data_IF_366453036261
#
_entry.id   IF_366453036261
#
_cell.length_a   1.000
_cell.length_b   1.000
_cell.length_c   1.000
_cell.angle_alpha   90.00
_cell.angle_beta   90.00
_cell.angle_gamma   90.00
#
_symmetry.space_group_name_H-M   'P 1'
#
loop_
_entity.id
_entity.type
_entity.pdbx_description
1 polymer ?
#
# COMPACT_ATOMS: atom_id res chain seq x y z
N UNK A 1 21.15 -13.11 2.10
CA UNK A 1 20.05 -12.86 2.97
C UNK A 1 19.78 -13.40 4.04
N UNK A 2 19.96 -13.00 5.49
CA UNK A 2 19.68 -13.46 6.31
C UNK A 2 18.95 -14.67 6.59
N UNK A 3 17.59 -14.40 6.10
CA UNK A 3 16.13 -15.56 6.08
C UNK A 3 16.28 -16.53 4.97
N UNK A 4 17.12 -16.67 3.82
CA UNK A 4 17.28 -17.17 2.17
C UNK A 4 15.53 -17.53 2.30
N UNK A 5 14.85 -16.05 2.01
CA UNK A 5 13.41 -16.13 1.21
C UNK A 5 13.70 -15.33 0.45
N UNK A 6 12.58 -15.58 -0.87
CA UNK A 6 12.16 -14.69 -1.63
C UNK A 6 11.08 -13.62 -1.20
N UNK A 7 11.20 -12.25 -1.78
CA UNK A 7 10.29 -11.43 -1.43
C UNK A 7 9.54 -11.12 -2.38
N UNK A 8 8.41 -10.86 -2.66
CA UNK A 8 7.52 -10.40 -3.79
C UNK A 8 6.68 -9.02 -3.01
N UNK A 9 7.19 -8.13 -3.73
CA UNK A 9 6.59 -6.44 -2.96
C UNK A 9 5.55 -6.17 -4.81
N UNK A 10 4.67 -5.75 -4.45
CA UNK A 10 3.85 -4.53 -5.31
C UNK A 10 4.42 -3.80 -5.72
N UNK A 11 4.90 -3.12 -7.33
CA UNK A 11 5.68 -2.16 -7.43
C UNK A 11 5.11 -0.91 -6.79
N UNK A 12 5.91 -0.22 -5.86
CA UNK A 12 5.41 0.90 -5.28
C UNK A 12 5.28 2.35 -6.10
N UNK A 13 4.81 2.95 -5.78
CA UNK A 13 4.17 4.06 -6.16
C UNK A 13 5.02 5.28 -6.31
N UNK A 14 5.84 5.30 -8.15
CA UNK A 14 6.87 5.97 -7.97
C UNK A 14 6.83 7.75 -7.41
N UNK A 15 5.80 8.44 -7.60
CA UNK A 15 5.12 9.56 -6.70
C UNK A 15 5.29 9.40 -5.17
N UNK A 16 5.63 8.75 -4.80
CA UNK A 16 5.62 8.24 -3.22
C UNK A 16 7.38 8.14 -3.20
N UNK A 17 7.43 7.85 -3.58
CA UNK A 17 9.52 8.02 -3.56
C UNK A 17 9.91 9.05 -2.84
N UNK A 18 10.09 10.02 -3.37
CA UNK A 18 10.30 11.00 -2.76
C UNK A 18 9.79 11.58 -1.58
N UNK A 19 8.49 11.42 -1.11
CA UNK A 19 8.00 11.62 0.00
C UNK A 19 8.36 10.86 1.12
N UNK A 20 9.18 9.52 0.87
CA UNK A 20 9.77 8.16 1.61
C UNK A 20 11.03 9.25 1.72
N UNK A 21 12.00 9.14 1.06
CA UNK A 21 13.20 10.28 0.94
C UNK A 21 13.52 11.27 1.88
N UNK A 22 12.12 12.29 1.69
CA UNK A 22 11.96 13.23 2.90
C UNK A 22 11.70 12.80 4.17
N UNK A 23 11.06 11.61 3.93
CA UNK A 23 10.78 10.76 5.33
C UNK A 23 9.31 10.98 6.05
N UNK A 24 8.28 11.12 5.28
CA UNK A 24 7.32 11.13 5.82
C UNK A 24 6.82 9.73 6.19
N UNK A 25 5.88 9.29 7.04
CA UNK A 25 5.32 7.91 7.60
C UNK A 25 4.98 7.49 6.28
N UNK A 26 4.33 6.37 6.20
CA UNK A 26 3.41 5.97 5.02
C UNK A 26 2.41 5.07 6.09
N UNK A 27 1.16 5.52 5.13
CA UNK A 27 -0.31 4.70 5.78
C UNK A 27 0.13 3.06 6.07
N UNK A 28 -0.83 3.24 7.62
CA UNK A 28 -0.43 1.86 8.39
C UNK A 28 -2.01 1.27 7.90
N UNK A 29 -1.86 -0.29 8.58
CA UNK A 29 -3.41 -1.11 8.56
C UNK A 29 -4.50 -0.67 8.48
N UNK A 30 -4.48 0.24 9.31
CA UNK A 30 -5.90 0.94 9.72
C UNK A 30 -6.18 1.99 8.57
N UNK A 31 -5.37 2.82 8.18
CA UNK A 31 -5.73 3.86 6.56
C UNK A 31 -6.32 2.73 5.44
N UNK A 32 -7.03 2.67 5.43
CA UNK A 32 -7.73 1.79 3.95
C UNK A 32 -7.93 2.45 3.35
N UNK A 33 -7.87 4.19 2.82
CA UNK A 33 -8.09 5.03 2.08
C UNK A 33 -6.83 4.95 0.85
N UNK A 34 -7.47 5.28 -0.17
CA UNK A 34 -6.24 5.37 -1.77
C UNK A 34 -5.85 6.55 -1.32
N UNK A 35 -4.22 6.49 -1.77
CA UNK A 35 -3.63 8.02 -2.27
C UNK A 35 -3.96 8.56 -3.75
N UNK A 36 -3.18 9.86 -4.07
CA UNK A 36 -3.48 10.22 -5.40
C UNK A 36 -2.58 10.06 -6.41
N UNK A 37 -3.45 9.91 -7.53
CA UNK A 37 -1.97 9.78 -8.37
C UNK A 37 -1.71 11.16 -9.37
N UNK A 38 -1.60 12.63 -8.73
CA UNK A 38 -1.69 13.50 -9.41
C UNK A 38 -2.02 15.07 -9.07
N UNK A 39 -1.56 15.89 -8.94
CA UNK A 39 -1.31 17.30 -8.48
C UNK A 39 -0.48 17.28 -7.30
N UNK A 40 -0.87 18.78 -6.33
CA UNK A 40 0.19 18.81 -5.24
C UNK A 40 -0.75 17.58 -4.46
N UNK A 41 -1.45 16.97 -4.07
CA UNK A 41 -1.93 15.64 -2.80
C UNK A 41 -1.47 14.55 -3.71
N UNK A 42 -0.70 14.86 -4.66
CA UNK A 42 0.14 13.09 -5.33
C UNK A 42 0.98 12.52 -4.03
N UNK A 43 1.09 10.93 -4.27
CA UNK A 43 1.74 10.15 -3.09
C UNK A 43 0.83 10.60 -1.59
N UNK A 44 0.12 11.56 -1.65
CA UNK A 44 -0.21 11.61 0.12
C UNK A 44 -1.86 10.70 -0.05
N UNK A 45 -2.61 10.69 1.26
CA UNK A 45 -3.83 10.23 1.28
C UNK A 45 -4.58 11.44 1.21
N UNK A 46 -5.52 12.16 0.31
CA UNK A 46 -6.49 13.22 0.42
C UNK A 46 -7.60 13.46 1.83
N UNK A 47 -8.13 14.56 2.29
CA UNK A 47 -9.19 13.90 3.21
C UNK A 47 -10.19 14.04 1.97
N UNK A 48 -10.34 14.88 0.81
CA UNK A 48 -11.66 14.97 -0.21
C UNK A 48 -10.96 13.61 -1.02
N UNK A 49 -12.15 12.76 -1.28
CA UNK A 49 -11.94 11.55 -2.59
C UNK A 49 -11.82 12.70 -3.78
N UNK A 50 -12.28 13.79 -4.42
CA UNK A 50 -11.97 14.34 -5.86
C UNK A 50 -10.37 14.23 -5.42
N UNK A 51 -9.83 14.59 -4.93
CA UNK A 51 -7.98 14.47 -4.69
C UNK A 51 -7.27 13.26 -4.94
N UNK A 52 -7.87 12.42 -4.79
CA UNK A 52 -7.49 10.96 -4.87
C UNK A 52 -7.61 10.00 -6.04
N UNK A 53 -6.76 8.91 -6.56
CA UNK A 53 -6.77 8.52 -7.43
C UNK A 53 -7.87 7.57 -7.95
N UNK A 54 -8.99 7.13 -6.93
CA UNK A 54 -10.14 6.71 -7.53
C UNK A 54 -11.21 7.15 -8.32
N UNK A 55 -12.25 6.36 -9.10
CA UNK A 55 -13.28 6.96 -9.65
C UNK A 55 -14.15 7.75 -9.22
N UNK A 56 -15.40 8.66 -9.49
CA UNK A 56 -15.61 9.19 -8.58
C UNK A 56 -17.18 8.31 -8.53
N UNK A 57 -17.42 7.32 -9.10
CA UNK A 57 -17.97 6.37 -8.54
C UNK A 57 -17.74 5.33 -7.18
N UNK A 58 -16.60 5.59 -6.42
CA UNK A 58 -16.22 5.25 -4.85
C UNK A 58 -15.99 6.18 -4.57
N UNK A 59 -15.96 7.40 -4.56
CA UNK A 59 -16.05 8.39 -3.53
C UNK A 59 -17.13 7.98 -2.17
N UNK A 60 -17.95 7.46 -2.45
CA UNK A 60 -18.35 7.20 -1.20
C UNK A 60 -18.00 6.00 -0.17
N UNK A 61 -17.30 5.13 -1.00
CA UNK A 61 -16.54 3.80 -0.51
C UNK A 61 -15.09 4.89 -0.11
N UNK A 62 -14.90 5.68 0.03
CA UNK A 62 -13.35 6.48 0.40
C UNK A 62 -13.85 7.62 1.51
N UNK A 63 -14.60 8.34 1.13
CA UNK A 63 -15.11 8.80 2.37
C UNK A 63 -15.85 7.69 3.86
N UNK A 64 -16.23 6.88 3.55
CA UNK A 64 -16.67 6.08 4.54
C UNK A 64 -15.11 5.50 5.23
N UNK A 65 -14.23 5.17 4.19
CA UNK A 65 -12.26 4.55 4.57
C UNK A 65 -11.80 6.58 5.51
N UNK A 66 -12.34 7.14 5.15
CA UNK A 66 -11.64 8.14 5.91
C UNK A 66 -12.46 8.68 7.34
N UNK A 67 -13.69 8.60 7.15
CA UNK A 67 -14.36 8.63 8.10
C UNK A 67 -14.36 7.68 9.06
N UNK A 68 -13.89 6.27 9.08
CA UNK A 68 -13.37 5.59 9.66
C UNK A 68 -12.32 5.37 10.64
N UNK A 69 -11.52 6.09 9.86
CA UNK A 69 -9.77 6.41 10.20
C UNK A 69 -9.77 7.62 11.17
N UNK A 70 -10.59 8.61 11.05
CA UNK A 70 -11.18 10.02 11.89
C UNK A 70 -11.36 9.33 13.14
N UNK A 71 -12.42 8.13 13.14
CA UNK A 71 -13.30 7.58 14.59
C UNK A 71 -12.44 6.62 15.08
N UNK A 72 -11.04 6.31 14.69
CA UNK A 72 -9.97 6.23 15.27
C UNK A 72 -8.86 6.47 15.50
N UNK A 73 -8.60 7.94 15.14
CA UNK A 73 -8.12 8.74 15.52
C UNK A 73 -7.10 9.71 14.53
N UNK A 74 -7.59 9.14 13.29
CA UNK A 74 -6.57 10.21 12.37
C UNK A 74 -7.45 11.22 11.78
N UNK A 75 -6.46 12.48 12.00
CA UNK A 75 -6.13 14.11 11.49
C UNK A 75 -6.11 14.68 9.92
N UNK A 76 -7.28 15.35 9.84
CA UNK A 76 -6.72 16.04 8.62
C UNK A 76 -5.88 17.28 8.84
N UNK A 77 -4.75 17.21 8.34
CA UNK A 77 -3.65 18.58 8.13
C UNK A 77 -4.11 19.00 7.15
N UNK A 78 -3.50 20.45 7.09
CA UNK A 78 -3.43 21.56 5.64
C UNK A 78 -1.57 20.66 4.95
N UNK A 79 -2.41 20.44 3.92
CA UNK A 79 -0.94 20.10 2.84
C UNK A 79 -0.19 21.49 2.43
N UNK A 80 1.51 21.05 3.33
CA UNK A 80 2.32 21.83 2.69
C UNK A 80 3.36 21.53 1.95
N UNK A 81 3.95 21.62 1.23
CA UNK A 81 4.63 20.68 -0.08
C UNK A 81 5.92 21.70 -0.38
N UNK A 82 6.97 20.96 -0.55
CA UNK A 82 8.52 21.62 -0.84
C UNK A 82 8.63 22.26 -2.00
N UNK A 83 9.16 23.16 -2.36
CA UNK A 83 9.71 23.67 -3.96
C UNK A 83 10.23 22.30 -4.82
N UNK A 84 11.09 21.86 -4.17
CA UNK A 84 11.51 20.66 -4.72
C UNK A 84 10.46 19.68 -4.93
N UNK A 85 9.43 19.29 -4.34
CA UNK A 85 8.24 18.71 -4.39
C UNK A 85 7.44 19.38 -6.22
N UNK A 86 7.24 20.42 -5.22
CA UNK A 86 6.52 21.16 -6.61
C UNK A 86 7.35 21.20 -8.21
N UNK A 87 8.25 21.38 -8.41
CA UNK A 87 9.37 21.30 -9.75
C UNK A 87 9.08 19.79 -9.89
N UNK A 88 9.35 18.84 -9.03
CA UNK A 88 9.67 16.89 -9.13
C UNK A 88 7.84 17.04 -10.14
N UNK A 89 6.82 17.58 -9.40
CA UNK A 89 5.42 17.39 -9.92
C UNK A 89 5.18 18.15 -11.43
N UNK A 90 6.28 19.30 -11.31
CA UNK A 90 5.89 20.20 -12.22
C UNK A 90 6.60 19.08 -13.78
N UNK A 91 7.94 18.55 -13.50
CA UNK A 91 8.89 18.10 -14.41
C UNK A 91 8.17 16.64 -15.08
N UNK A 92 7.16 15.93 -13.93
CA UNK A 92 6.75 14.59 -13.98
C UNK A 92 5.55 14.85 -14.95
N UNK A 93 4.60 15.98 -14.73
CA UNK A 93 3.58 15.95 -15.57
C UNK A 93 2.50 15.96 -14.48
N UNK A 94 2.50 16.01 -13.40
CA UNK A 94 1.84 15.44 -12.61
C UNK A 94 1.09 16.85 -11.59
N UNK A 95 1.45 17.98 -12.46
CA UNK A 95 1.11 19.16 -11.96
C UNK A 95 1.69 20.67 -12.96
N UNK A 96 0.43 21.08 -13.76
CA UNK A 96 1.23 22.33 -14.68
C UNK A 96 1.08 23.87 -13.68
N UNK A 97 2.15 24.43 -14.10
CA UNK A 97 1.74 26.07 -13.87
C UNK A 97 1.40 26.49 -14.85
N UNK A 98 0.36 27.81 -13.59
CA UNK A 98 -0.67 28.92 -14.80
C UNK A 98 0.03 30.38 -14.65
N UNK A 99 0.74 30.59 -13.61
CA UNK A 99 1.58 31.96 -13.13
C UNK A 99 1.27 31.71 -11.71
N UNK A 100 1.92 33.23 -11.49
CA UNK A 100 1.23 33.65 -9.98
C UNK A 100 0.92 32.79 -8.99
N UNK A 101 1.33 31.78 -8.53
CA UNK A 101 1.33 30.87 -7.85
C UNK A 101 -0.02 30.24 -7.94
N UNK A 102 -0.27 30.21 -9.06
CA UNK A 102 -1.35 29.64 -9.88
C UNK A 102 -1.46 28.23 -10.61
N UNK A 103 -1.76 26.92 -9.91
CA UNK A 103 -1.76 25.34 -10.88
C UNK A 103 -2.79 24.49 -11.07
N UNK A 104 -2.83 23.84 -12.18
CA UNK A 104 -3.99 22.69 -12.06
C UNK A 104 -3.28 21.50 -12.45
N UNK A 105 -3.60 20.32 -11.90
CA UNK A 105 -3.54 19.17 -12.52
C UNK A 105 -4.54 17.99 -12.71
N UNK A 106 -4.85 17.22 -13.39
CA UNK A 106 -6.19 16.01 -13.94
C UNK A 106 -6.22 14.85 -12.95
N UNK A 107 -7.34 15.05 -12.33
CA UNK A 107 -7.31 13.77 -11.60
C UNK A 107 -8.99 13.38 -12.19
N UNK A 108 -9.17 12.33 -11.64
CA UNK A 108 -10.14 11.16 -12.30
C UNK A 108 -11.42 11.86 -12.38
N UNK A 109 -12.14 12.96 -11.78
CA UNK A 109 -12.96 14.13 -11.33
C UNK A 109 -12.80 15.28 -12.94
N UNK A 110 -11.60 14.95 -13.22
CA UNK A 110 -11.85 16.07 -14.09
C UNK A 110 -10.82 17.23 -13.30
N UNK A 111 -10.21 18.38 -14.16
CA UNK A 111 -9.36 19.18 -13.77
C UNK A 111 -10.03 19.79 -12.40
N UNK A 112 -8.54 20.06 -11.72
CA UNK A 112 -8.98 20.93 -10.15
C UNK A 112 -7.72 21.74 -10.49
N UNK A 113 -7.98 23.37 -9.87
CA UNK A 113 -7.03 24.44 -9.82
C UNK A 113 -6.54 24.23 -8.33
N UNK A 114 -5.23 24.93 -8.32
CA UNK A 114 -4.78 25.13 -6.50
C UNK A 114 -3.90 26.67 -6.98
N UNK A 115 -3.78 26.86 -5.76
CA UNK A 115 -2.73 27.85 -5.49
C UNK A 115 -2.67 27.69 -4.38
N UNK A 116 -0.59 27.50 -4.82
CA UNK A 116 0.49 27.03 -4.00
C UNK A 116 1.31 28.67 -3.36
N UNK A 117 1.03 28.56 -1.99
CA UNK A 117 2.19 29.88 -1.63
C UNK A 117 2.89 29.48 -1.40
N UNK A 118 4.05 30.38 -1.69
CA UNK A 118 5.85 30.98 -1.19
C UNK A 118 5.95 30.18 -0.51
N UNK A 119 5.57 30.03 0.82
CA UNK A 119 5.60 29.13 2.03
C UNK A 119 5.29 27.19 1.50
N UNK A 120 4.98 27.29 0.41
CA UNK A 120 4.05 25.33 -0.06
C UNK A 120 3.03 25.15 0.26
N UNK A 121 2.08 26.15 1.37
CA UNK A 121 1.09 25.78 1.69
C UNK A 121 -0.03 26.03 0.20
N UNK A 122 -0.96 24.31 0.15
CA UNK A 122 -1.58 24.10 -0.87
C UNK A 122 -3.61 24.93 -0.53
N UNK A 123 -4.12 25.41 -1.70
CA UNK A 123 -5.55 25.47 -1.55
C UNK A 123 -5.97 25.39 -2.59
N UNK A 124 -7.11 24.90 -2.55
CA UNK A 124 -8.02 24.49 -3.84
C UNK A 124 -8.54 26.46 -4.44
N UNK A 125 -9.00 26.32 -5.57
CA UNK A 125 -9.92 27.44 -6.58
C UNK A 125 -10.49 28.51 -5.89
N UNK A 126 -11.28 27.69 -4.78
CA UNK A 126 -11.96 28.60 -3.39
C UNK A 126 -11.51 28.78 -2.44
N UNK A 127 -10.23 29.11 -2.50
CA UNK A 127 -9.24 29.44 -1.10
C UNK A 127 -8.99 28.74 -0.21
N UNK A 128 -9.65 27.49 -0.08
CA UNK A 128 -9.90 27.03 0.76
C UNK A 128 -8.29 26.00 1.27
N UNK A 129 -8.01 25.56 1.89
CA UNK A 129 -7.07 24.65 2.84
C UNK A 129 -7.28 23.24 1.93
N UNK A 130 -6.18 22.59 0.92
CA UNK A 130 -6.27 21.56 0.62
C UNK A 130 -5.87 20.53 1.63
N UNK A 131 -6.46 19.44 2.21
CA UNK A 131 -5.79 18.76 3.67
C UNK A 131 -5.59 17.56 3.13
N UNK A 132 -4.53 16.49 4.14
CA UNK A 132 -4.29 15.26 3.79
C UNK A 132 -3.64 14.55 4.98
N UNK A 133 -4.34 13.10 5.14
CA UNK A 133 -4.71 12.36 5.99
C UNK A 133 -3.31 12.09 7.10
N UNK A 134 -3.57 11.89 8.09
CA UNK A 134 -2.35 11.75 9.26
C UNK A 134 -2.54 9.78 9.21
N UNK A 135 -1.89 8.97 10.11
CA UNK A 135 -2.26 8.03 10.50
C UNK A 135 -2.97 7.93 11.94
N UNK A 136 -4.10 6.63 11.80
CA UNK A 136 -4.60 6.67 13.00
C UNK A 136 -3.95 5.86 13.62
N UNK A 137 -3.76 5.80 14.92
CA UNK A 137 -3.14 4.94 15.85
C UNK A 137 -3.22 3.07 15.67
N UNK A 138 -2.00 2.27 15.73
CA UNK A 138 -1.59 1.05 15.80
C UNK A 138 -2.85 0.59 16.92
N UNK A 139 -3.99 -0.56 16.85
CA UNK A 139 -4.54 -1.13 18.38
C UNK A 139 -3.35 -1.25 18.89
N UNK A 140 -3.96 -0.90 20.33
CA UNK A 140 -2.85 -0.89 21.60
C UNK A 140 -2.30 0.33 21.89
N UNK A 141 -1.94 1.15 21.02
CA UNK A 141 -1.08 1.83 21.27
C UNK A 141 -1.58 3.64 21.04
N UNK A 142 -1.45 3.81 21.89
CA UNK A 142 -2.15 5.87 21.90
C UNK A 142 -0.92 6.71 21.00
N UNK A 143 -0.33 6.15 20.82
CA UNK A 143 0.56 7.34 19.77
C UNK A 143 0.14 7.02 17.89
N UNK A 144 -0.09 7.94 17.90
CA UNK A 144 0.09 8.33 15.82
C UNK A 144 0.70 9.81 15.35
N UNK A 145 1.82 9.01 14.68
CA UNK A 145 2.72 10.09 13.89
C UNK A 145 1.60 11.02 13.15
N UNK A 146 1.91 12.48 13.56
CA UNK A 146 1.13 14.13 13.07
C UNK A 146 1.31 14.17 11.73
N UNK A 147 2.20 13.75 11.05
CA UNK A 147 3.03 14.05 10.30
C UNK A 147 1.92 13.47 8.97
N UNK A 148 1.67 14.01 7.68
CA UNK A 148 0.95 13.65 6.29
C UNK A 148 1.53 12.15 6.01
N UNK A 149 0.67 11.12 5.72
CA UNK A 149 0.92 9.90 5.18
C UNK A 149 1.08 9.22 3.38
N UNK A 150 2.16 8.82 3.39
CA UNK A 150 2.12 8.11 2.20
C UNK A 150 1.90 7.25 1.87
N UNK A 151 1.78 6.53 0.42
CA UNK A 151 2.00 4.76 0.25
C UNK A 151 3.01 4.43 0.90
N UNK A 152 2.64 3.09 1.16
CA UNK A 152 3.34 1.74 2.03
C UNK A 152 3.86 0.75 1.09
N UNK A 153 5.00 0.06 1.16
CA UNK A 153 5.06 -1.14 0.77
C UNK A 153 4.44 -2.76 0.52
N UNK A 154 3.24 -2.81 -0.08
CA UNK A 154 2.44 -3.56 0.01
C UNK A 154 3.77 -4.97 -0.46
N UNK A 155 3.49 -6.39 0.09
CA UNK A 155 3.81 -7.22 -0.23
C UNK A 155 2.76 -7.74 -1.31
N UNK A 156 3.89 -8.44 -2.66
CA UNK A 156 3.06 -9.51 -2.88
C UNK A 156 3.31 -11.25 -2.09
N UNK A 157 4.49 -11.68 -2.10
CA UNK A 157 4.52 -12.51 -1.51
C UNK A 157 5.62 -13.03 -0.39
N UNK A 158 5.19 -13.83 0.84
CA UNK A 158 6.94 -13.92 1.30
C UNK A 158 7.17 -15.73 0.94
N UNK A 159 7.92 -15.76 0.27
CA UNK A 159 8.51 -17.35 -0.16
C UNK A 159 9.82 -17.57 0.40
N UNK A 160 9.29 -18.92 1.90
CA UNK A 160 10.38 -19.25 2.22
C UNK A 160 10.87 -20.52 1.69
N UNK A 161 12.11 -20.32 2.12
CA UNK A 161 12.67 -21.94 1.55
C UNK A 161 11.83 -22.88 1.78
N UNK A 162 11.96 -24.39 1.73
CA UNK A 162 10.99 -25.15 1.66
C UNK A 162 11.18 -25.82 3.39
N UNK A 163 12.18 -25.81 4.08
CA UNK A 163 12.80 -26.33 5.37
C UNK A 163 11.78 -25.18 6.32
N UNK A 164 11.52 -23.72 5.62
CA UNK A 164 10.81 -22.75 6.42
C UNK A 164 9.11 -22.49 6.27
N UNK A 165 8.85 -23.74 5.44
CA UNK A 165 7.56 -23.74 4.68
C UNK A 165 6.13 -23.84 5.69
N UNK A 166 6.51 -24.30 6.81
CA UNK A 166 5.39 -24.77 7.42
C UNK A 166 4.94 -23.28 8.52
N UNK A 167 4.00 -22.73 7.49
CA UNK A 167 3.86 -21.52 7.88
C UNK A 167 2.23 -21.33 8.07
N UNK A 168 1.39 -21.47 9.43
CA UNK A 168 0.30 -21.79 9.38
C UNK A 168 -0.25 -20.01 9.56
N UNK A 169 -1.11 -19.69 8.49
CA UNK A 169 -2.16 -18.38 8.92
C UNK A 169 -3.33 -18.41 9.52
N UNK A 170 -3.35 -17.48 10.35
CA UNK A 170 -4.56 -17.29 11.43
C UNK A 170 -6.10 -17.65 10.77
N UNK A 171 -5.96 -16.76 9.40
CA UNK A 171 -7.66 -17.33 8.52
C UNK A 171 -7.11 -18.25 7.13
N UNK A 172 -8.20 -18.64 7.26
CA UNK A 172 -8.17 -19.58 6.17
C UNK A 172 -8.24 -18.81 4.90
N UNK A 173 -7.29 -19.13 3.48
CA UNK A 173 -7.75 -18.77 2.17
C UNK A 173 -9.24 -19.25 1.79
N UNK A 174 -10.16 -19.10 1.48
CA UNK A 174 -11.46 -19.19 0.93
C UNK A 174 -11.35 -19.89 -0.58
N UNK A 175 -11.55 -21.24 -0.49
CA UNK A 175 -11.98 -22.01 -1.97
C UNK A 175 -12.18 -20.39 -2.96
N UNK A 176 -12.14 -20.70 -4.53
CA UNK A 176 -13.11 -19.63 -5.72
C UNK A 176 -13.38 -20.25 -6.15
N UNK A 177 -14.81 -20.23 -6.30
CA UNK A 177 -15.75 -20.64 -6.67
C UNK A 177 -15.83 -19.82 -9.02
N UNK A 178 -15.39 -21.20 -8.93
CA UNK A 178 -15.09 -20.73 -10.93
C UNK A 178 -16.97 -20.37 -11.36
N UNK A 179 -17.70 -20.72 -10.81
CA UNK A 179 -19.25 -19.92 -11.43
C UNK A 179 -20.41 -20.14 -10.49
N UNK A 180 -21.49 -19.58 -10.16
CA UNK A 180 -22.48 -19.71 -9.82
C UNK A 180 -22.80 -18.59 -8.57
N UNK A 181 -23.42 -19.03 -7.43
CA UNK A 181 -23.91 -17.82 -6.63
C UNK A 181 -23.00 -17.55 -5.21
N UNK A 182 -22.96 -16.47 -5.31
CA UNK A 182 -21.50 -15.91 -4.53
C UNK A 182 -21.90 -15.90 -2.71
N UNK A 183 -23.01 -16.12 -1.92
CA UNK A 183 -22.47 -15.76 -0.75
C UNK A 183 -23.14 -17.21 0.04
N UNK A 184 -22.26 -17.96 0.41
CA UNK A 184 -22.28 -19.20 0.74
C UNK A 184 -21.53 -19.29 2.20
N UNK A 185 -21.73 -19.79 3.07
CA UNK A 185 -20.97 -19.32 4.69
C UNK A 185 -19.70 -20.16 4.11
N UNK A 186 -19.68 -21.51 3.56
CA UNK A 186 -18.83 -22.63 3.49
C UNK A 186 -17.22 -21.77 2.74
N UNK A 187 -17.94 -20.74 1.80
CA UNK A 187 -16.93 -19.94 0.89
C UNK A 187 -16.10 -18.59 1.99
N UNK A 188 -17.12 -18.20 3.06
CA UNK A 188 -15.86 -16.80 4.08
C UNK A 188 -14.89 -17.30 4.51
N UNK A 189 -13.66 -17.09 4.59
CA UNK A 189 -12.38 -17.45 5.60
C UNK A 189 -12.88 -17.52 6.55
N UNK A 190 -12.27 -18.27 7.27
CA UNK A 190 -12.56 -19.20 8.36
C UNK A 190 -11.16 -19.01 9.41
N UNK A 191 -11.28 -18.40 10.87
CA UNK A 191 -10.20 -18.45 11.41
C UNK A 191 -9.59 -20.13 12.14
N UNK A 192 -8.72 -20.27 11.93
CA UNK A 192 -8.16 -21.61 12.93
C UNK A 192 -8.27 -21.56 14.09
N UNK A 193 -8.87 -22.57 14.65
CA UNK A 193 -8.84 -22.92 16.08
C UNK A 193 -8.19 -22.47 17.26
N UNK A 194 -8.75 -21.15 18.34
CA UNK A 194 -7.86 -20.35 18.53
C UNK A 194 -6.27 -19.61 18.32
N UNK A 195 -7.32 -19.37 16.71
CA UNK A 195 -6.43 -17.95 16.35
C UNK A 195 -7.01 -16.99 15.92
N UNK A 196 -6.45 -15.91 15.55
CA UNK A 196 -7.26 -14.79 15.36
C UNK A 196 -6.24 -13.70 14.59
N UNK A 197 -6.76 -12.92 13.17
CA UNK A 197 -5.70 -12.00 12.89
C UNK A 197 -4.99 -11.15 13.75
N UNK A 198 -3.53 -11.10 13.35
CA UNK A 198 -2.73 -9.52 13.99
C UNK A 198 -3.75 -8.28 13.53
N UNK A 199 -4.32 -7.41 15.05
CA UNK A 199 -5.14 -6.35 14.69
C UNK A 199 -4.66 -5.16 13.76
N UNK A 200 -3.04 -5.17 13.64
CA UNK A 200 -2.33 -4.07 12.59
C UNK A 200 -1.43 -4.84 11.54
N UNK A 201 -1.09 -6.34 11.58
CA UNK A 201 -0.97 -6.69 10.59
C UNK A 201 -1.55 -7.85 9.11
N UNK A 202 -3.24 -7.89 9.89
CA UNK A 202 -4.06 -8.64 9.13
C UNK A 202 -3.67 -10.18 9.31
N UNK A 203 -3.79 -11.00 8.37
CA UNK A 203 -3.60 -12.68 8.34
C UNK A 203 -2.59 -13.07 7.67
N UNK A 204 -1.32 -12.61 8.53
CA UNK A 204 0.18 -12.81 8.79
C UNK A 204 0.62 -14.33 9.63
N UNK A 205 1.10 -15.05 9.12
CA UNK A 205 1.85 -16.16 9.89
C UNK A 205 2.94 -15.43 10.53
N UNK A 206 3.42 -15.97 11.56
CA UNK A 206 4.79 -15.99 12.51
C UNK A 206 5.82 -15.66 11.44
N UNK A 207 6.40 -16.00 11.17
CA UNK A 207 7.04 -16.13 9.85
C UNK A 207 7.23 -14.83 9.45
N UNK A 208 5.92 -14.81 8.50
CA UNK A 208 5.54 -13.62 7.64
C UNK A 208 6.09 -12.46 8.79
N UNK A 209 5.51 -12.19 10.06
CA UNK A 209 5.64 -10.92 10.99
C UNK A 209 7.35 -11.48 11.06
N UNK A 210 8.06 -12.03 11.65
CA UNK A 210 9.69 -11.86 11.24
C UNK A 210 10.30 -11.22 10.42
N UNK A 211 9.93 -11.69 9.11
CA UNK A 211 10.26 -10.92 7.80
C UNK A 211 9.43 -9.55 7.70
N UNK A 212 8.50 -9.38 8.27
CA UNK A 212 8.31 -7.72 8.22
C UNK A 212 8.96 -7.17 8.83
N UNK A 213 9.22 -7.37 10.26
CA UNK A 213 9.66 -6.51 11.54
C UNK A 213 11.23 -6.48 10.86
N UNK A 214 11.60 -7.44 10.47
CA UNK A 214 13.35 -7.43 9.67
C UNK A 214 12.80 -6.98 8.77
N UNK A 215 12.58 -6.56 7.66
CA UNK A 215 12.51 -5.86 6.50
C UNK A 215 12.18 -4.09 6.92
N UNK A 216 11.61 -3.49 7.47
CA UNK A 216 11.08 -2.68 8.10
C UNK A 216 12.56 -2.22 9.77
N UNK A 217 13.31 -3.00 9.92
CA UNK A 217 14.62 -2.72 10.52
C UNK A 217 15.76 -2.39 9.75
N UNK A 218 16.17 -3.19 8.58
CA UNK A 218 16.97 -2.76 7.43
C UNK A 218 16.65 -1.60 6.79
N UNK A 219 15.39 -1.47 6.31
CA UNK A 219 14.67 0.21 6.04
C UNK A 219 15.29 1.20 6.99
N UNK A 220 15.02 1.17 7.57
CA UNK A 220 15.54 1.95 9.07
C UNK A 220 16.76 2.14 9.45
N UNK A 221 17.80 1.39 8.56
CA UNK A 221 19.02 0.92 8.50
C UNK A 221 19.88 1.84 7.53
N UNK A 222 19.58 1.98 6.64
CA UNK A 222 19.40 2.58 5.43
C UNK A 222 18.54 3.78 5.36
N UNK A 223 18.68 4.30 6.57
CA UNK A 223 17.98 5.64 6.99
C UNK A 223 16.64 6.69 6.70
N UNK A 224 16.20 5.90 6.84
CA UNK A 224 14.34 5.79 6.25
C UNK A 224 13.71 6.20 7.57
N UNK A 225 13.57 7.26 7.75
CA UNK A 225 12.79 8.26 8.98
C UNK A 225 11.33 8.43 9.05
N UNK A 226 10.82 7.66 7.83
CA UNK A 226 9.14 7.58 8.44
C UNK A 226 8.46 6.51 9.40
N UNK A 227 9.75 6.22 10.32
CA UNK A 227 8.94 4.80 10.75
C UNK A 227 8.72 3.23 10.12
N UNK A 228 7.75 2.95 10.21
CA UNK A 228 7.70 0.97 9.10
C UNK A 228 7.25 1.79 7.79
N UNK A 229 7.68 0.55 6.54
CA UNK A 229 7.56 1.06 5.41
C UNK A 229 6.72 -0.13 5.10
N UNK A 230 6.62 -1.43 5.73
CA UNK A 230 6.02 -2.98 5.30
C UNK A 230 5.04 -2.96 6.59
N UNK A 231 3.83 -2.51 6.67
CA UNK A 231 2.70 -2.93 7.75
C UNK A 231 2.21 -4.29 7.84
N UNK A 232 1.91 -4.80 6.92
CA UNK A 232 0.64 -5.76 6.75
C UNK A 232 1.00 -7.29 6.12
N UNK A 233 0.06 -8.14 6.30
CA UNK A 233 0.41 -9.70 5.59
C UNK A 233 0.65 -8.93 3.97
N UNK A 234 1.08 -9.75 3.09
CA UNK A 234 1.33 -10.62 2.05
C UNK A 234 -0.26 -10.58 1.14
N UNK A 235 -0.20 -10.40 -0.30
CA UNK A 235 -1.06 -10.54 -1.34
C UNK A 235 -1.61 -11.89 -1.57
N UNK A 236 -0.84 -12.95 -0.99
CA UNK A 236 -0.63 -13.98 -1.18
C UNK A 236 -1.54 -14.67 -0.31
N UNK A 237 -1.70 -14.29 0.84
CA UNK A 237 -2.34 -14.54 2.06
C UNK A 237 -3.21 -14.04 2.63
N UNK A 238 -3.88 -12.76 1.84
CA UNK A 238 -4.55 -12.22 2.09
C UNK A 238 -6.35 -12.21 1.57
N UNK A 239 -7.42 -13.37 2.54
CA UNK A 239 -8.56 -13.73 1.78
C UNK A 239 -9.60 -13.28 1.10
N UNK A 240 -9.08 -11.83 1.46
CA UNK A 240 -10.22 -10.36 1.08
C UNK A 240 -9.70 -9.79 -0.53
N UNK A 241 -8.45 -10.19 -1.05
CA UNK A 241 -8.03 -9.88 -2.14
C UNK A 241 -8.48 -10.37 -3.39
N UNK A 242 -8.69 -9.43 -4.66
CA UNK A 242 -8.87 -9.86 -5.92
C UNK A 242 -8.40 -11.06 -6.60
N UNK A 243 -7.06 -11.33 -5.79
CA UNK A 243 -5.53 -12.20 -6.15
C UNK A 243 -4.94 -11.36 -6.94
N UNK A 244 -3.80 -11.87 -7.99
CA UNK A 244 -3.02 -11.59 -8.88
C UNK A 244 -3.80 -10.55 -9.74
N UNK A 245 -3.19 -9.13 -9.78
CA UNK A 245 -3.36 -8.26 -10.80
C UNK A 245 -1.86 -7.85 -11.66
N UNK A 246 -2.43 -8.15 -12.64
CA UNK A 246 -0.97 -7.29 -13.63
C UNK A 246 -0.78 -6.26 -13.59
N UNK A 247 -1.91 -5.01 -13.17
CA UNK A 247 -1.37 -3.64 -12.74
C UNK A 247 -0.80 -3.39 -11.37
N UNK A 248 -0.35 -4.46 -10.38
CA UNK A 248 0.16 -4.52 -9.40
C UNK A 248 1.85 -4.66 -9.52
N UNK A 249 2.19 -4.54 -10.91
CA UNK A 249 3.65 -5.46 -11.83
C UNK A 249 4.69 -5.91 -10.67
N UNK A 250 4.20 -6.95 -9.84
CA UNK A 250 5.01 -7.56 -8.66
C UNK A 250 6.38 -7.97 -9.40
N UNK A 251 7.18 -7.67 -8.28
CA UNK A 251 8.58 -7.53 -8.28
C UNK A 251 9.38 -8.47 -6.84
N UNK A 252 9.92 -9.71 -7.58
CA UNK A 252 10.24 -10.65 -6.95
C UNK A 252 12.15 -10.29 -6.33
N UNK A 253 12.57 -10.70 -5.53
CA UNK A 253 13.90 -9.88 -4.87
C UNK A 253 14.08 -11.70 -4.65
N UNK A 254 15.14 -12.35 -5.42
CA UNK A 254 15.58 -13.63 -5.05
C UNK A 254 16.73 -13.56 -4.05
N UNK A 255 16.92 -14.42 -2.98
CA UNK A 255 18.24 -14.32 -1.86
C UNK A 255 19.34 -14.37 -3.06
N UNK A 256 19.49 -14.97 -4.39
CA UNK A 256 20.74 -15.08 -4.53
C UNK A 256 21.21 -13.71 -5.38
N UNK A 257 21.07 -12.70 -5.60
CA UNK A 257 20.77 -11.16 -5.81
C UNK A 257 20.16 -10.58 -7.22
N UNK A 258 19.12 -11.79 -7.81
CA UNK A 258 18.58 -11.40 -8.91
C UNK A 258 17.34 -10.97 -8.69
N UNK A 259 16.57 -9.97 -9.72
CA UNK A 259 15.22 -9.53 -9.52
C UNK A 259 14.67 -9.52 -10.37
N UNK A 260 13.03 -10.49 -10.63
CA UNK A 260 12.39 -10.28 -11.82
C UNK A 260 11.09 -9.68 -11.29
N UNK A 261 10.54 -8.90 -12.53
CA UNK A 261 9.39 -8.41 -12.67
C UNK A 261 8.17 -9.07 -13.37
N UNK A 262 7.10 -9.65 -12.52
CA UNK A 262 6.24 -10.19 -13.53
C UNK A 262 4.94 -10.17 -14.23
N UNK A 263 4.95 -10.24 -15.47
CA UNK A 263 4.17 -9.60 -16.23
C UNK A 263 2.67 -9.93 -16.67
N UNK A 264 2.98 -11.42 -16.53
CA UNK A 264 1.80 -12.23 -16.64
C UNK A 264 1.22 -13.17 -15.46
N UNK A 265 -0.33 -13.84 -15.39
CA UNK A 265 -0.01 -15.07 -14.84
C UNK A 265 0.75 -16.88 -15.20
N UNK A 266 0.94 -16.70 -16.14
CA UNK A 266 1.72 -17.56 -16.83
C UNK A 266 3.59 -17.25 -16.54
N UNK A 267 3.95 -16.33 -16.18
CA UNK A 267 5.10 -16.07 -15.94
C UNK A 267 5.07 -16.01 -14.37
N UNK A 268 4.03 -15.68 -13.59
CA UNK A 268 3.91 -16.46 -12.31
C UNK A 268 4.15 -17.41 -12.01
N UNK A 269 3.27 -17.89 -12.77
CA UNK A 269 3.56 -19.98 -12.25
C UNK A 269 4.35 -20.50 -12.64
N UNK A 270 5.57 -20.18 -13.81
CA UNK A 270 6.53 -20.55 -14.62
C UNK A 270 7.64 -20.45 -13.27
N UNK A 271 7.52 -19.23 -12.60
CA UNK A 271 8.29 -18.71 -11.84
C UNK A 271 8.12 -19.38 -10.32
N UNK A 272 6.66 -19.71 -10.24
CA UNK A 272 6.98 -20.66 -8.72
C UNK A 272 7.53 -21.77 -9.35
N UNK A 273 7.49 -22.64 -10.30
CA UNK A 273 7.54 -23.60 -10.52
C UNK A 273 9.00 -23.86 -10.83
N UNK A 274 9.79 -22.87 -10.95
CA UNK A 274 11.19 -22.86 -10.82
C UNK A 274 11.65 -22.45 -9.67
N UNK A 275 11.26 -21.75 -8.67
CA UNK A 275 10.96 -22.05 -7.18
C UNK A 275 11.12 -22.87 -6.29
N UNK A 276 10.19 -24.08 -6.83
CA UNK A 276 9.86 -25.37 -6.18
C UNK A 276 10.81 -25.96 -6.70
N UNK A 277 11.93 -26.22 -7.92
CA UNK A 277 12.85 -26.70 -7.91
C UNK A 277 14.07 -26.22 -7.60
N UNK A 278 14.20 -25.22 -7.49
CA UNK A 278 15.17 -24.34 -6.03
C UNK A 278 15.13 -24.74 -4.73
N UNK A 279 13.73 -25.29 -4.21
CA UNK A 279 13.75 -25.86 -2.78
C UNK A 279 13.18 -24.51 -1.81
N UNK A 280 12.49 -23.79 -3.07
CA UNK A 280 11.47 -22.94 -1.94
C UNK A 280 9.96 -23.52 -2.13
N UNK A 281 8.95 -22.65 -1.14
CA UNK A 281 7.54 -22.73 -1.22
C UNK A 281 6.93 -21.68 -1.67
N UNK A 282 6.78 -21.42 -2.75
CA UNK A 282 5.89 -20.48 -3.04
C UNK A 282 4.25 -20.64 -2.32
N UNK A 283 3.48 -19.80 -1.89
CA UNK A 283 2.08 -20.50 -1.25
C UNK A 283 0.99 -20.42 -2.36
N UNK A 284 0.14 -21.51 -2.36
CA UNK A 284 -0.71 -21.48 -3.43
C UNK A 284 -1.93 -20.86 -2.92
N UNK A 285 -2.37 -19.69 -3.00
CA UNK A 285 -3.71 -18.89 -3.11
C UNK A 285 -5.03 -19.09 -4.14
N UNK A 286 -6.16 -19.62 -3.57
CA UNK A 286 -7.23 -20.27 -4.81
C UNK A 286 -7.38 -18.94 -5.05
N UNK A 287 -7.20 -17.89 -4.55
CA UNK A 287 -7.81 -16.55 -4.89
C UNK A 287 -7.28 -15.93 -6.26
N UNK A 288 -5.94 -16.48 -6.40
CA UNK A 288 -4.89 -16.35 -7.87
C UNK A 288 -5.71 -17.09 -8.84
N UNK A 289 -6.41 -17.94 -8.82
CA UNK A 289 -6.95 -18.28 -9.59
C UNK A 289 -6.75 -19.58 -10.60
N UNK A 290 -5.28 -20.39 -9.76
CA UNK A 290 -4.69 -21.38 -10.23
C UNK A 290 -4.73 -22.39 -9.17
#
# INVERSE_FOLDING_TARGET
MKYNVVLGIRMPNPLGRTLLSEGYPSKNFHMKAKSSQTGPTAGFIAEKPIYSKISPSSYHKQSDYIASAVKKGAIAIDLKISKYRINELISTGNLTEMGNGRYYAEYPSGRQEFIINSDGQVFDDKSNPVRVMTNPPESGSDYADSRPITADYDLFSIIPNLNQSVNVRPLTSSPKALRGNFKQDFLKPKALPGQDEDANMGNLHFFGMTIVQALNREIANEGYKGGKLVWHNDETGNPFSPGFDIADKPIFIHPAGYVIQINSKAELLDFYAQLRREKYAPEYSPIFGF
#
